data_IF_517192068729
#
_entry.id   IF_517192068729
#
_cell.length_a   1.000
_cell.length_b   1.000
_cell.length_c   1.000
_cell.angle_alpha   90.00
_cell.angle_beta   90.00
_cell.angle_gamma   90.00
#
_symmetry.space_group_name_H-M   'P 1'
#
loop_
_entity.id
_entity.type
_entity.pdbx_description
1 polymer ?
#
# COMPACT_ATOMS: atom_id res chain seq x y z
N UNK A 1 -17.86 -9.48 -6.07
CA UNK A 1 -18.13 -9.08 -7.18
C UNK A 1 -17.44 -8.63 -8.33
N UNK A 2 -17.14 -9.08 -9.39
CA UNK A 2 -15.77 -9.23 -10.09
C UNK A 2 -16.14 -7.75 -11.58
N UNK A 3 -16.83 -6.79 -11.51
CA UNK A 3 -17.30 -5.89 -12.33
C UNK A 3 -17.19 -5.01 -11.66
N UNK A 4 -16.72 -3.51 -12.93
CA UNK A 4 -16.73 -2.15 -11.89
C UNK A 4 -16.43 -1.23 -13.15
N UNK A 5 -16.47 -0.04 -12.96
CA UNK A 5 -16.60 1.03 -14.46
C UNK A 5 -15.82 2.19 -13.60
N UNK A 6 -15.53 3.07 -14.40
CA UNK A 6 -14.81 4.34 -13.75
C UNK A 6 -15.85 5.26 -13.87
N UNK A 7 -15.65 5.72 -12.51
CA UNK A 7 -16.95 6.65 -11.98
C UNK A 7 -16.15 7.86 -12.39
N UNK A 8 -14.63 7.92 -11.93
CA UNK A 8 -13.50 9.23 -12.19
C UNK A 8 -12.47 9.16 -12.05
N UNK A 9 -11.36 9.89 -12.55
CA UNK A 9 -9.93 9.66 -12.33
C UNK A 9 -9.68 11.26 -12.45
N UNK A 10 -8.53 11.40 -11.89
CA UNK A 10 -7.73 12.72 -12.26
C UNK A 10 -6.45 12.54 -11.09
N UNK A 11 -5.79 14.18 -10.86
CA UNK A 11 -4.85 14.01 -10.16
C UNK A 11 -4.60 15.33 -8.71
N UNK A 12 -3.79 14.50 -7.95
CA UNK A 12 -3.63 15.38 -6.53
C UNK A 12 -2.39 15.82 -6.12
N UNK A 13 -2.42 17.14 -6.04
CA UNK A 13 -1.19 17.93 -5.59
C UNK A 13 -1.02 17.36 -4.43
N UNK A 14 0.25 16.37 -4.13
CA UNK A 14 0.38 16.22 -2.70
C UNK A 14 1.30 17.26 -2.03
N UNK A 15 1.58 18.27 -3.07
CA UNK A 15 2.72 18.79 -2.58
C UNK A 15 2.65 20.41 -2.72
N UNK A 16 3.36 21.33 -2.53
CA UNK A 16 3.57 22.86 -3.43
C UNK A 16 4.48 22.25 -4.52
N UNK A 17 4.05 22.60 -6.05
CA UNK A 17 5.00 22.72 -7.03
C UNK A 17 6.65 23.49 -6.40
N UNK A 18 7.42 22.44 -7.46
CA UNK A 18 8.58 23.33 -7.48
C UNK A 18 9.77 23.03 -6.31
N UNK A 19 9.11 22.06 -5.46
CA UNK A 19 9.45 21.46 -4.10
C UNK A 19 10.71 20.93 -4.56
N UNK A 20 12.09 21.16 -3.77
CA UNK A 20 13.39 20.24 -4.00
C UNK A 20 13.95 19.52 -3.26
N UNK A 21 14.90 18.56 -2.96
CA UNK A 21 15.57 18.07 -2.16
C UNK A 21 16.46 18.65 -1.58
N UNK A 22 16.94 17.68 -0.54
CA UNK A 22 18.75 18.48 -0.56
C UNK A 22 19.57 18.14 -1.32
N UNK A 23 19.48 17.75 -2.42
CA UNK A 23 20.76 17.89 -3.66
C UNK A 23 19.95 18.45 -4.41
N UNK A 24 18.78 19.08 -4.29
CA UNK A 24 18.50 20.01 -5.44
C UNK A 24 17.39 19.42 -6.84
N UNK A 25 17.09 18.04 -6.66
CA UNK A 25 16.70 17.59 -7.39
C UNK A 25 15.21 17.59 -6.89
N UNK A 26 14.16 17.75 -8.51
CA UNK A 26 12.52 18.08 -7.72
C UNK A 26 12.16 17.04 -6.97
N UNK A 27 11.57 16.95 -5.74
CA UNK A 27 10.50 15.90 -4.96
C UNK A 27 9.83 15.51 -6.40
N UNK A 28 9.60 13.79 -6.41
CA UNK A 28 8.56 13.45 -7.06
C UNK A 28 7.29 12.56 -6.04
N UNK A 29 6.03 12.91 -6.76
CA UNK A 29 5.07 12.28 -5.57
C UNK A 29 4.88 10.60 -6.13
N UNK A 30 4.90 10.09 -4.94
CA UNK A 30 5.23 8.81 -5.48
C UNK A 30 4.49 7.97 -4.32
N UNK A 31 3.18 7.72 -4.57
CA UNK A 31 1.92 7.50 -3.84
C UNK A 31 1.03 6.01 -3.87
N UNK A 32 2.12 5.26 -2.91
CA UNK A 32 1.91 3.67 -3.04
C UNK A 32 0.84 3.43 -2.05
N UNK A 33 0.90 3.98 -0.94
CA UNK A 33 -0.29 3.47 0.64
C UNK A 33 -1.56 4.58 0.69
N UNK A 34 -2.46 3.94 0.23
CA UNK A 34 -3.92 4.94 1.06
C UNK A 34 -4.49 3.77 2.02
N UNK A 35 -5.40 4.57 2.71
CA UNK A 35 -6.34 4.34 3.79
C UNK A 35 -7.85 5.13 3.53
N UNK A 36 -9.08 4.90 3.97
CA UNK A 36 -10.15 5.86 3.77
C UNK A 36 -10.93 5.57 5.07
N UNK A 37 -10.76 6.65 6.33
CA UNK A 37 -11.43 6.33 7.13
C UNK A 37 -12.91 6.87 7.13
N UNK A 38 -13.44 7.10 6.61
CA UNK A 38 -14.79 7.53 5.99
C UNK A 38 -15.20 8.73 6.03
N UNK A 39 -14.26 9.43 6.38
CA UNK A 39 -14.18 11.00 5.58
C UNK A 39 -13.23 12.03 4.94
N UNK A 40 -11.80 10.97 5.20
CA UNK A 40 -10.29 11.46 4.42
C UNK A 40 -9.73 10.05 4.03
N UNK A 41 -9.44 10.38 2.92
CA UNK A 41 -8.68 10.18 2.43
C UNK A 41 -7.08 10.26 2.98
N UNK A 42 -5.94 9.04 3.68
CA UNK A 42 -5.09 8.67 4.29
C UNK A 42 -4.02 8.35 3.28
N UNK A 43 -2.90 9.18 3.22
CA UNK A 43 -2.03 8.92 1.80
C UNK A 43 -0.50 8.73 1.87
N UNK A 44 0.13 7.85 2.12
CA UNK A 44 1.71 8.35 2.20
C UNK A 44 2.85 8.44 0.69
N UNK A 45 3.61 8.82 0.40
CA UNK A 45 4.76 8.71 -0.70
C UNK A 45 5.93 7.69 0.25
N UNK A 46 5.83 6.74 -1.24
CA UNK A 46 7.19 6.04 -1.08
C UNK A 46 8.86 6.55 -0.52
N UNK A 47 8.57 7.98 -1.07
CA UNK A 47 9.92 8.70 -1.14
C UNK A 47 9.53 10.23 -0.34
N UNK A 48 10.41 10.50 0.77
CA UNK A 48 10.11 11.77 1.59
C UNK A 48 9.36 13.13 1.12
N UNK A 49 9.44 13.55 1.54
CA UNK A 49 8.54 15.32 1.22
C UNK A 49 9.20 15.77 2.14
N UNK A 50 10.45 16.87 1.81
CA UNK A 50 11.12 17.45 2.55
C UNK A 50 10.91 18.85 3.39
N UNK A 51 10.98 19.02 4.24
CA UNK A 51 10.31 20.23 5.21
C UNK A 51 9.99 20.14 6.54
N UNK A 52 9.85 20.71 7.27
CA UNK A 52 9.56 20.51 8.88
C UNK A 52 7.71 21.12 9.16
N UNK A 53 7.07 21.34 8.38
CA UNK A 53 5.79 21.12 7.80
C UNK A 53 5.03 20.03 7.19
N UNK A 54 6.05 19.18 6.82
CA UNK A 54 5.61 18.27 5.79
C UNK A 54 6.03 17.37 6.15
N UNK A 55 5.27 15.91 5.89
CA UNK A 55 5.85 14.56 5.99
C UNK A 55 5.21 13.88 4.33
N UNK A 56 5.91 12.79 4.32
CA UNK A 56 5.32 11.94 3.15
C UNK A 56 4.16 10.92 3.11
N UNK A 57 3.62 10.78 4.79
CA UNK A 57 2.41 10.50 5.00
C UNK A 57 1.25 12.05 5.11
N UNK A 58 0.15 12.09 5.10
CA UNK A 58 -0.77 12.92 4.66
C UNK A 58 -2.50 12.76 4.88
N UNK A 59 -3.21 13.42 5.03
CA UNK A 59 -4.46 13.32 4.87
C UNK A 59 -4.99 14.06 4.04
N UNK A 60 -6.19 13.84 3.00
CA UNK A 60 -7.74 15.20 2.42
C UNK A 60 -8.79 14.44 2.26
N UNK A 61 -9.64 15.44 2.40
CA UNK A 61 -11.01 14.96 2.44
C UNK A 61 -11.31 14.33 1.16
N UNK A 62 -12.03 13.47 1.41
CA UNK A 62 -12.96 13.05 -0.15
C UNK A 62 -13.96 13.90 -0.12
N UNK A 63 -14.84 14.38 -1.02
CA UNK A 63 -15.93 14.84 -1.33
C UNK A 63 -16.43 14.14 -2.64
N UNK A 64 -18.14 15.03 -2.54
CA UNK A 64 -18.53 14.40 -3.97
C UNK A 64 -17.66 14.64 -5.20
N UNK A 65 -16.89 15.62 -5.46
CA UNK A 65 -16.10 15.93 -5.92
C UNK A 65 -14.72 15.28 -6.66
N UNK A 66 -14.72 14.40 -5.53
CA UNK A 66 -13.29 13.50 -5.29
C UNK A 66 -12.38 14.02 -4.08
N UNK A 67 -11.29 13.87 -4.39
CA UNK A 67 -10.18 14.41 -3.14
C UNK A 67 -10.27 15.83 -3.37
N UNK A 68 -10.22 16.90 -2.11
CA UNK A 68 -9.77 17.81 -2.07
C UNK A 68 -8.47 18.19 -1.42
N UNK A 69 -7.22 18.20 -2.60
CA UNK A 69 -5.94 18.76 -1.90
C UNK A 69 -5.96 20.20 -1.61
N UNK A 70 -6.67 20.90 -1.75
CA UNK A 70 -6.47 22.23 -1.31
C UNK A 70 -6.27 22.32 0.39
N UNK A 71 -6.71 21.09 0.79
CA UNK A 71 -7.34 21.11 2.23
C UNK A 71 -6.02 19.71 3.11
N UNK A 72 -4.86 19.74 2.54
CA UNK A 72 -3.94 18.65 3.02
C UNK A 72 -3.64 19.07 4.59
N UNK A 73 -3.28 17.86 5.21
CA UNK A 73 -3.04 17.90 6.81
C UNK A 73 -1.51 16.62 6.73
N UNK A 74 -0.56 17.20 7.30
CA UNK A 74 0.89 16.05 7.07
C UNK A 74 1.17 15.75 8.25
N UNK A 75 0.91 14.39 8.20
CA UNK A 75 1.31 13.42 9.58
C UNK A 75 2.42 13.78 10.08
N UNK A 76 3.03 14.70 10.64
CA UNK A 76 4.00 15.66 11.45
C UNK A 76 5.00 15.30 12.54
N UNK A 77 4.24 13.94 13.19
CA UNK A 77 5.08 13.12 14.26
C UNK A 77 6.34 12.53 13.77
N UNK A 78 7.40 12.92 14.86
CA UNK A 78 8.54 12.32 14.06
C UNK A 78 8.68 11.26 13.71
N UNK A 79 8.52 10.02 14.13
CA UNK A 79 8.67 8.89 14.26
C UNK A 79 7.83 8.17 12.57
N UNK A 80 6.51 8.98 12.65
CA UNK A 80 5.98 9.38 11.17
C UNK A 80 7.06 9.49 9.57
N UNK A 81 7.37 10.87 10.11
CA UNK A 81 7.62 11.48 9.75
C UNK A 81 9.67 10.70 9.05
N UNK A 82 9.94 9.91 9.79
CA UNK A 82 11.47 8.93 9.68
C UNK A 82 11.57 7.96 9.02
N UNK A 83 10.41 7.48 9.02
CA UNK A 83 9.74 6.33 8.35
C UNK A 83 10.12 6.30 6.52
N UNK A 84 10.68 5.58 5.88
CA UNK A 84 11.05 5.85 4.45
C UNK A 84 10.15 4.65 3.97
N UNK A 85 9.95 4.72 2.35
CA UNK A 85 9.28 3.65 1.61
C UNK A 85 8.11 3.18 2.09
N UNK A 86 7.33 4.15 2.83
CA UNK A 86 5.29 4.00 3.04
C UNK A 86 5.19 2.98 2.03
N UNK A 87 4.75 2.25 1.70
CA UNK A 87 4.41 0.55 0.70
C UNK A 87 2.67 0.61 0.76
N UNK A 88 1.82 0.45 2.02
CA UNK A 88 0.60 -0.02 2.68
C UNK A 88 0.07 0.65 3.93
N UNK A 89 -1.19 1.16 3.79
CA UNK A 89 -1.79 0.99 4.91
C UNK A 89 -3.03 0.20 5.01
N UNK A 90 -3.51 -0.08 6.41
CA UNK A 90 -4.57 -0.38 6.85
C UNK A 90 -5.47 0.12 8.25
N UNK A 91 -6.83 0.01 7.88
CA UNK A 91 -7.75 0.19 9.34
C UNK A 91 -7.58 -1.36 9.62
N UNK A 92 -7.66 -1.17 11.23
CA UNK A 92 -8.27 -2.28 11.53
C UNK A 92 -9.40 -2.65 11.66
N UNK A 93 -10.14 -3.55 11.71
CA UNK A 93 -11.19 -4.83 11.32
C UNK A 93 -12.43 -3.59 11.99
N UNK A 94 -12.65 -2.91 13.83
CA UNK A 94 -13.39 -2.44 14.10
C UNK A 94 -13.15 -0.64 13.60
N UNK A 95 -12.61 -0.23 12.98
CA UNK A 95 -12.16 1.44 12.54
C UNK A 95 -11.30 2.21 13.56
N UNK A 96 -10.72 1.44 14.49
CA UNK A 96 -10.25 2.45 15.67
C UNK A 96 -9.01 2.63 15.36
N UNK A 97 -7.90 2.37 14.94
CA UNK A 97 -6.27 1.94 14.25
C UNK A 97 -6.19 2.03 13.05
N UNK A 98 -4.92 2.86 12.67
CA UNK A 98 -4.26 2.77 11.55
C UNK A 98 -2.95 2.86 11.70
N UNK A 99 -3.01 1.69 10.70
CA UNK A 99 -1.46 0.27 10.83
C UNK A 99 -0.94 1.12 9.42
N UNK A 100 0.74 1.14 9.10
CA UNK A 100 1.51 1.43 8.15
C UNK A 100 2.76 0.69 8.00
N UNK A 101 2.65 0.15 6.72
CA UNK A 101 4.30 -0.53 6.45
C UNK A 101 4.81 0.21 5.53
N UNK A 102 6.16 0.20 6.01
CA UNK A 102 7.23 0.41 4.93
C UNK A 102 7.79 -0.52 4.00
N UNK A 103 8.62 -0.89 3.02
CA UNK A 103 8.81 -1.99 2.52
C UNK A 103 9.98 -3.00 2.99
N UNK A 104 10.18 -2.89 3.70
CA UNK A 104 11.18 -3.85 4.34
C UNK A 104 12.45 -4.19 3.51
N UNK A 105 12.68 -3.34 2.61
CA UNK A 105 13.70 -4.57 1.54
C UNK A 105 15.25 -3.74 1.53
N UNK A 106 15.19 -3.15 3.32
CA UNK A 106 16.87 -2.11 3.20
C UNK A 106 17.15 -2.46 4.58
N UNK A 107 18.35 -3.13 4.73
CA UNK A 107 18.90 -2.97 6.28
C UNK A 107 20.68 -3.01 5.97
N UNK A 108 20.95 -2.33 7.49
CA UNK A 108 22.32 -2.52 7.60
C UNK A 108 22.58 -2.85 8.86
N UNK A 109 22.74 -4.09 9.19
CA UNK A 109 23.16 -4.78 10.48
C UNK A 109 24.29 -3.97 11.53
N UNK A 110 25.28 -3.70 10.48
CA UNK A 110 26.12 -2.85 10.82
C UNK A 110 25.93 -1.43 11.28
N UNK A 111 25.70 -0.32 10.96
CA UNK A 111 25.31 1.19 11.21
C UNK A 111 24.05 1.80 11.33
N UNK A 112 22.73 0.62 11.08
CA UNK A 112 21.77 0.91 11.48
C UNK A 112 20.88 2.18 10.62
N UNK A 113 21.55 2.96 9.55
CA UNK A 113 21.44 3.75 8.72
C UNK A 113 20.20 3.47 7.92
N UNK A 114 20.20 2.23 7.72
CA UNK A 114 18.91 2.08 7.22
C UNK A 114 17.42 1.42 7.95
N UNK A 115 17.30 1.84 9.09
CA UNK A 115 16.24 1.36 9.94
C UNK A 115 15.41 1.67 9.46
N UNK A 116 15.23 3.15 8.74
CA UNK A 116 14.68 3.86 8.39
C UNK A 116 12.87 3.06 6.88
N UNK A 117 13.66 2.24 6.44
CA UNK A 117 13.49 1.28 5.69
C UNK A 117 12.39 0.41 6.38
N UNK A 118 12.46 0.20 7.68
CA UNK A 118 12.03 -1.11 8.13
C UNK A 118 11.00 -0.56 9.97
N UNK A 119 9.84 -0.11 9.36
CA UNK A 119 8.77 -0.14 10.21
C UNK A 119 7.35 -0.44 9.72
N UNK A 120 6.73 -1.00 11.03
CA UNK A 120 5.22 -1.82 11.03
C UNK A 120 5.00 -0.34 12.03
N UNK A 121 4.01 0.62 11.79
CA UNK A 121 3.62 1.68 12.78
C UNK A 121 2.21 1.41 12.79
N UNK A 122 1.76 1.51 14.29
CA UNK A 122 0.31 2.13 14.54
C UNK A 122 0.09 3.10 15.45
N UNK A 123 -1.47 3.58 15.00
CA UNK A 123 -1.86 4.89 15.71
C UNK A 123 -3.18 4.59 16.12
N UNK A 124 -3.80 5.47 16.93
CA UNK A 124 -5.29 5.30 17.00
C UNK A 124 -6.14 6.32 15.90
N UNK A 125 -6.42 5.88 15.65
CA UNK A 125 -7.29 6.65 14.28
C UNK A 125 -7.82 8.37 14.51
N UNK A 126 -7.19 9.18 13.79
CA UNK A 126 -7.52 10.81 14.34
C UNK A 126 -6.45 11.24 14.81
N UNK A 127 -5.41 10.17 15.83
CA UNK A 127 -4.25 10.67 16.55
C UNK A 127 -3.20 10.28 15.93
N UNK A 128 -2.24 10.51 14.89
CA UNK A 128 -1.06 10.23 14.50
C UNK A 128 -0.10 10.79 15.69
N UNK A 129 -0.47 11.80 16.42
CA UNK A 129 0.74 11.74 17.36
C UNK A 129 1.36 10.77 18.31
N UNK A 130 0.40 9.98 18.70
CA UNK A 130 0.25 8.94 19.19
C UNK A 130 0.83 6.99 18.73
N UNK A 131 1.53 7.53 17.53
CA UNK A 131 2.10 7.02 16.77
C UNK A 131 2.95 6.11 17.49
N UNK A 132 3.08 4.78 17.38
CA UNK A 132 3.90 3.69 18.27
C UNK A 132 4.36 3.13 16.69
N UNK A 133 5.99 2.44 16.76
CA UNK A 133 6.72 1.02 16.41
C UNK A 133 6.39 0.47 16.93
N UNK A 134 5.32 -0.85 15.75
CA UNK A 134 5.06 -2.60 16.11
C UNK A 134 6.39 -3.40 16.61
N UNK A 135 6.90 -4.04 17.47
CA UNK A 135 7.43 -4.56 17.51
C UNK A 135 8.74 -3.98 17.26
N UNK A 136 9.67 -3.18 18.23
CA UNK A 136 10.67 -2.51 17.58
C UNK A 136 11.69 -3.13 18.79
N UNK A 137 13.42 -2.64 18.12
CA UNK A 137 14.75 -3.37 18.70
C UNK A 137 14.35 -3.39 19.75
N UNK A 138 14.60 -3.68 21.26
CA UNK A 138 14.89 -3.90 22.48
C UNK A 138 15.67 -3.01 23.09
N UNK A 139 17.16 -2.59 22.04
CA UNK A 139 18.25 -1.96 22.29
C UNK A 139 17.42 -0.61 22.30
N UNK A 140 17.99 0.51 23.06
CA UNK A 140 17.26 2.01 23.64
C UNK A 140 18.72 2.64 22.10
N UNK A 141 17.48 3.40 21.46
CA UNK A 141 17.61 4.38 20.97
C UNK A 141 17.83 4.02 19.11
N UNK A 142 17.71 2.58 19.17
CA UNK A 142 17.11 1.90 17.84
C UNK A 142 16.12 2.67 17.49
N UNK A 143 15.71 2.84 16.52
CA UNK A 143 14.73 3.23 15.16
C UNK A 143 14.25 2.09 14.48
N UNK A 144 12.98 1.72 14.45
CA UNK A 144 12.49 0.45 13.28
C UNK A 144 12.13 -0.88 13.77
N UNK A 145 11.07 -1.38 13.38
CA UNK A 145 10.68 -2.41 13.62
C UNK A 145 11.44 -3.86 13.33
N UNK A 146 12.53 -3.84 14.34
CA UNK A 146 13.22 -4.86 13.65
C UNK A 146 13.35 -5.70 14.87
N UNK A 147 12.30 -6.26 15.73
CA UNK A 147 11.53 -7.50 15.85
C UNK A 147 11.12 -7.96 15.22
N UNK A 148 9.91 -7.05 14.96
CA UNK A 148 9.03 -7.68 13.43
C UNK A 148 10.18 -8.23 12.46
N UNK A 149 10.63 -7.54 11.79
CA UNK A 149 11.75 -7.85 10.64
C UNK A 149 12.18 -9.06 11.06
N UNK A 150 12.84 -9.58 11.83
CA UNK A 150 13.65 -11.06 12.45
C UNK A 150 12.07 -11.95 12.16
N UNK A 151 10.80 -11.48 12.76
CA UNK A 151 9.61 -12.62 12.58
C UNK A 151 9.50 -12.90 11.56
N UNK A 152 9.77 -12.25 10.29
CA UNK A 152 9.22 -11.95 8.51
C UNK A 152 10.62 -12.59 7.83
N UNK A 153 11.74 -12.24 8.59
CA UNK A 153 13.20 -13.28 8.04
C UNK A 153 12.81 -14.86 8.30
N UNK A 154 12.20 -14.76 9.66
CA UNK A 154 11.85 -16.60 9.81
C UNK A 154 10.82 -16.93 8.58
N UNK A 155 9.73 -16.04 8.83
CA UNK A 155 8.56 -16.59 8.14
C UNK A 155 8.59 -16.87 6.51
N UNK A 156 9.50 -16.12 5.53
CA UNK A 156 9.67 -15.48 4.52
C UNK A 156 10.93 -16.74 3.84
N UNK A 157 12.15 -16.46 5.25
CA UNK A 157 13.04 -17.59 4.76
C UNK A 157 14.29 -17.51 3.85
N UNK A 158 14.08 -16.22 3.07
CA UNK A 158 14.90 -15.76 2.07
C UNK A 158 15.27 -14.37 2.83
N UNK A 159 16.84 -13.79 2.23
CA UNK A 159 17.58 -12.63 2.50
C UNK A 159 17.08 -11.34 2.39
N UNK A 160 16.03 -11.14 1.01
CA UNK A 160 15.80 -9.90 1.03
C UNK A 160 13.76 -10.65 0.16
N UNK A 161 13.38 -9.25 0.85
CA UNK A 161 12.11 -9.21 0.55
C UNK A 161 11.46 -7.64 0.61
N UNK A 162 10.44 -7.82 -0.39
CA UNK A 162 9.52 -6.19 -0.34
C UNK A 162 8.23 -6.68 0.47
N UNK A 163 7.94 -5.91 1.02
CA UNK A 163 5.85 -5.62 1.44
C UNK A 163 5.89 -4.67 0.76
N UNK A 164 4.91 -5.16 0.33
CA UNK A 164 4.07 -4.11 -0.45
C UNK A 164 2.34 -3.76 -0.38
N UNK A 165 2.18 -5.16 0.23
CA UNK A 165 0.47 -5.57 0.38
C UNK A 165 0.53 -4.98 2.36
N UNK A 166 -0.48 -4.58 2.45
CA UNK A 166 -1.20 -4.37 3.98
C UNK A 166 -2.96 -4.47 3.91
N UNK A 167 -3.40 -5.48 5.27
CA UNK A 167 -4.52 -5.63 5.23
C UNK A 167 -4.89 -5.91 6.66
N UNK A 168 -6.12 -6.18 7.39
CA UNK A 168 -6.07 -5.78 9.14
C UNK A 168 -7.74 -6.58 8.78
N UNK A 169 -7.71 -8.45 8.31
CA UNK A 169 -9.32 -8.74 8.31
C UNK A 169 -9.54 -9.46 9.53
N UNK A 170 -11.03 -10.16 9.70
CA UNK A 170 -11.47 -10.32 11.03
C UNK A 170 -11.04 -11.92 10.80
N UNK A 171 -10.33 -11.99 12.23
CA UNK A 171 -10.03 -13.49 12.75
C UNK A 171 -10.84 -14.41 12.83
N UNK A 172 -10.54 -15.74 13.31
CA UNK A 172 -11.29 -16.74 13.61
C UNK A 172 -11.30 -17.02 15.18
N UNK A 173 -10.46 -16.42 15.92
CA UNK A 173 -10.42 -15.90 17.44
C UNK A 173 -11.42 -14.87 18.29
N UNK A 174 -12.11 -13.97 17.25
CA UNK A 174 -12.30 -13.06 18.12
C UNK A 174 -11.24 -11.44 17.71
N UNK A 175 -9.88 -11.83 17.85
CA UNK A 175 -8.56 -11.41 17.32
C UNK A 175 -8.86 -11.02 15.92
N UNK A 176 -7.47 -9.81 15.58
CA UNK A 176 -7.42 -9.72 14.16
C UNK A 176 -6.55 -10.53 13.42
N UNK A 177 -6.55 -10.84 12.05
CA UNK A 177 -5.29 -11.33 11.11
C UNK A 177 -4.86 -9.80 10.46
N UNK A 178 -3.28 -10.14 10.45
CA UNK A 178 -3.11 -8.54 10.12
C UNK A 178 -1.70 -9.87 8.91
N UNK A 179 -2.37 -9.02 7.69
CA UNK A 179 -1.78 -10.02 6.44
C UNK A 179 -0.37 -8.72 5.58
N UNK A 180 0.45 -9.57 5.23
CA UNK A 180 1.33 -8.41 4.72
C UNK A 180 1.73 -9.53 3.52
N UNK A 181 1.46 -8.50 2.70
CA UNK A 181 1.69 -8.71 0.99
C UNK A 181 3.18 -8.64 0.68
N UNK A 182 3.71 -9.70 0.05
CA UNK A 182 5.48 -9.71 -0.50
C UNK A 182 5.14 -9.86 -1.65
N UNK A 183 5.75 -8.73 -2.46
CA UNK A 183 6.11 -8.35 -3.59
C UNK A 183 6.85 -8.75 -4.43
N UNK A 184 8.73 -8.93 -3.74
CA UNK A 184 9.77 -9.85 -3.85
C UNK A 184 9.98 -10.41 -3.03
N UNK A 185 10.94 -11.58 -3.62
CA UNK A 185 11.76 -12.27 -2.72
C UNK A 185 13.01 -12.90 -3.54
N UNK A 186 13.97 -12.91 -2.51
CA UNK A 186 15.49 -13.38 -3.24
C UNK A 186 16.55 -13.50 -2.32
N UNK A 187 17.71 -12.94 -3.23
CA UNK A 187 19.25 -12.86 -2.50
C UNK A 187 19.72 -11.70 -2.25
N UNK A 188 19.22 -11.09 -3.12
CA UNK A 188 19.37 -9.25 -2.86
C UNK A 188 18.41 -8.42 -3.97
N UNK A 189 18.16 -6.79 -3.58
CA UNK A 189 17.53 -6.16 -4.40
C UNK A 189 17.52 -6.00 -6.10
N UNK A 190 18.86 -6.72 -6.36
CA UNK A 190 19.24 -6.95 -7.73
C UNK A 190 18.95 -8.69 -8.13
N UNK A 191 18.62 -9.32 -7.18
CA UNK A 191 18.47 -10.64 -7.72
C UNK A 191 17.57 -11.31 -6.10
N UNK A 192 16.14 -11.23 -7.35
CA UNK A 192 15.20 -11.37 -6.97
C UNK A 192 13.62 -12.04 -7.98
N UNK A 193 12.59 -12.78 -7.36
CA UNK A 193 11.56 -12.72 -7.84
C UNK A 193 10.44 -11.99 -7.42
N UNK A 194 9.89 -11.97 -8.49
CA UNK A 194 8.31 -11.52 -8.24
C UNK A 194 7.33 -12.22 -7.71
N UNK A 195 6.90 -12.28 -6.95
CA UNK A 195 6.15 -13.31 -5.63
C UNK A 195 4.26 -12.42 -5.22
N UNK A 196 3.46 -13.44 -5.03
CA UNK A 196 2.33 -12.62 -4.91
C UNK A 196 2.26 -13.87 -3.59
N UNK A 197 2.63 -14.06 -2.66
CA UNK A 197 2.88 -14.48 -1.10
C UNK A 197 1.97 -13.55 -0.06
N UNK A 198 1.25 -14.32 0.20
CA UNK A 198 0.74 -13.55 1.74
C UNK A 198 1.22 -14.17 3.22
N UNK A 199 1.44 -13.50 3.91
CA UNK A 199 2.16 -13.79 5.35
C UNK A 199 1.60 -13.30 5.96
N UNK A 200 0.81 -13.74 7.43
CA UNK A 200 -0.10 -13.24 8.05
C UNK A 200 0.19 -13.85 9.75
N UNK A 201 -0.41 -12.81 10.63
CA UNK A 201 -0.45 -13.98 12.11
C UNK A 201 -1.78 -12.77 12.57
N UNK A 202 -2.53 -13.64 13.89
CA UNK A 202 -2.64 -13.21 14.25
C UNK A 202 -2.44 -11.89 15.57
N UNK A 203 -3.22 -10.98 15.27
CA UNK A 203 -2.88 -9.45 16.35
C UNK A 203 -4.00 -9.38 17.05
N UNK A 204 -3.56 -8.62 18.72
CA UNK A 204 -4.44 -8.07 19.23
C UNK A 204 -3.93 -6.78 19.57
N UNK A 205 -4.96 -5.74 19.47
CA UNK A 205 -4.78 -4.61 20.19
C UNK A 205 -4.46 -4.18 21.89
N UNK A 206 -3.02 -4.41 22.39
CA UNK A 206 -3.23 -4.06 23.66
C UNK A 206 -3.56 -2.54 24.36
N UNK A 207 -3.54 -2.71 26.09
CA UNK A 207 -3.63 -1.61 26.83
C UNK A 207 -3.22 -0.21 26.29
N UNK A 208 -2.11 -0.18 25.75
CA UNK A 208 -1.20 0.49 25.55
C UNK A 208 -1.33 1.18 24.01
N UNK A 209 -2.51 0.75 22.90
CA UNK A 209 -3.18 1.68 21.96
C UNK A 209 -1.54 0.46 21.05
N UNK A 210 -0.89 -0.61 21.15
CA UNK A 210 -0.44 -1.11 20.66
C UNK A 210 -0.62 -2.57 19.97
N UNK A 211 -0.07 -2.53 18.75
CA UNK A 211 0.00 -3.87 18.26
C UNK A 211 0.63 -5.41 18.86
N UNK A 212 0.25 -6.22 19.16
CA UNK A 212 1.32 -7.44 19.55
C UNK A 212 0.04 -8.77 19.13
N UNK A 213 1.54 -9.11 18.14
CA UNK A 213 1.23 -10.46 17.47
C UNK A 213 1.30 -11.60 18.69
N UNK A 214 -0.35 -12.63 18.72
CA UNK A 214 -0.01 -13.16 19.29
C UNK A 214 -0.34 -14.91 19.04
N UNK A 215 0.65 -15.20 17.44
CA UNK A 215 1.37 -16.02 16.94
C UNK A 215 2.21 -16.10 16.24
N UNK A 216 2.95 -16.85 15.33
CA UNK A 216 3.88 -16.81 14.34
C UNK A 216 3.42 -16.35 13.10
N UNK A 217 4.31 -15.67 12.43
CA UNK A 217 3.84 -15.39 11.03
C UNK A 217 4.26 -16.82 10.22
N UNK A 218 3.54 -16.46 9.32
CA UNK A 218 3.51 -17.72 8.61
C UNK A 218 2.56 -17.50 6.71
N UNK A 219 2.94 -18.10 5.65
CA UNK A 219 1.98 -18.40 4.94
C UNK A 219 0.52 -18.42 5.00
N UNK A 220 -0.23 -17.48 4.62
CA UNK A 220 -1.52 -17.75 4.59
C UNK A 220 -2.10 -17.81 3.21
N UNK A 221 -1.59 -17.57 2.27
CA UNK A 221 -2.28 -17.49 0.95
C UNK A 221 -0.96 -17.03 -0.12
N UNK A 222 -1.31 -18.03 -1.12
CA UNK A 222 -0.27 -17.35 -2.59
C UNK A 222 -1.13 -17.49 -3.62
N UNK A 223 -1.16 -16.92 -4.81
CA UNK A 223 -1.37 -17.15 -6.06
C UNK A 223 -1.03 -16.85 -7.48
N UNK A 224 -0.35 -17.13 -8.43
CA UNK A 224 -0.22 -16.87 -9.63
C UNK A 224 -1.43 -16.48 -10.82
N UNK A 225 -1.08 -14.72 -11.08
CA UNK A 225 -1.75 -14.21 -12.13
C UNK A 225 -1.45 -14.84 -13.41
N UNK A 226 -0.42 -15.56 -13.44
CA UNK A 226 0.15 -16.11 -15.36
C UNK A 226 -0.77 -17.16 -15.60
N UNK A 227 -1.60 -17.99 -14.60
CA UNK A 227 -2.38 -18.71 -15.35
C UNK A 227 -3.23 -18.42 -15.52
N UNK A 228 -4.11 -17.04 -15.61
CA UNK A 228 -5.10 -16.00 -15.93
C UNK A 228 -5.50 -15.59 -16.92
N UNK A 229 -6.15 -16.25 -17.88
CA UNK A 229 -6.49 -15.27 -19.58
C UNK A 229 -6.83 -13.67 -19.46
N UNK A 230 -5.61 -12.90 -19.74
CA UNK A 230 -5.92 -11.73 -19.67
C UNK A 230 -4.96 -10.92 -18.95
N UNK A 231 -4.10 -11.75 -17.62
CA UNK A 231 -2.74 -10.92 -17.53
C UNK A 231 -1.83 -11.44 -18.63
N UNK A 232 -1.25 -10.17 -18.89
CA UNK A 232 -0.06 -9.90 -20.33
C UNK A 232 0.83 -10.15 -20.03
N UNK A 233 1.25 -9.63 -18.48
CA UNK A 233 2.24 -8.65 -17.89
C UNK A 233 2.63 -9.90 -16.69
N UNK A 234 4.58 -10.13 -16.17
CA UNK A 234 5.15 -10.44 -14.88
C UNK A 234 4.49 -9.60 -14.08
N UNK A 235 3.43 -9.87 -13.11
CA UNK A 235 3.26 -8.47 -11.51
C UNK A 235 3.68 -9.29 -10.31
N UNK A 236 4.29 -8.18 -9.59
CA UNK A 236 4.03 -8.24 -8.39
C UNK A 236 2.63 -8.31 -7.41
N UNK A 237 2.78 -8.11 -6.62
CA UNK A 237 1.37 -7.62 -5.29
C UNK A 237 1.99 -6.86 -4.75
N UNK A 238 1.12 -5.45 -4.99
CA UNK A 238 1.25 -4.03 -4.40
C UNK A 238 0.28 -3.22 -3.89
N UNK A 239 -0.85 -3.69 -3.04
CA UNK A 239 -1.95 -3.57 -2.47
C UNK A 239 -2.77 -4.59 -1.99
N UNK A 240 -2.73 -4.75 -0.43
CA UNK A 240 -4.18 -5.26 -0.52
C UNK A 240 -5.22 -4.69 0.74
N UNK A 241 -6.37 -5.23 0.22
CA UNK A 241 -7.37 -4.17 1.06
C UNK A 241 -8.78 -4.54 1.30
N UNK A 242 -9.69 -5.06 2.90
CA UNK A 242 -10.34 -5.43 3.20
C UNK A 242 -11.32 -4.99 3.21
N UNK A 243 -12.67 -5.56 2.23
CA UNK A 243 -13.83 -4.94 2.42
C UNK A 243 -14.62 -5.43 3.51
N UNK A 244 -15.27 -4.27 4.69
CA UNK A 244 -15.59 -4.72 5.38
C UNK A 244 -17.50 -4.47 5.08
N UNK A 245 -17.76 -4.39 4.08
CA UNK A 245 -19.40 -3.82 3.67
C UNK A 245 -19.86 -5.39 2.79
N UNK A 246 -18.70 -6.20 2.28
CA UNK A 246 -18.63 -6.96 1.50
C UNK A 246 -18.26 -8.46 2.13
N UNK A 247 -17.37 -8.81 2.89
CA UNK A 247 -16.20 -9.27 3.42
C UNK A 247 -15.71 -9.99 2.47
N UNK A 248 -14.71 -9.34 1.67
CA UNK A 248 -14.18 -9.36 0.45
C UNK A 248 -12.70 -8.99 0.75
N UNK A 249 -11.83 -9.34 0.18
CA UNK A 249 -10.56 -8.66 -0.18
C UNK A 249 -10.31 -8.39 -1.37
N UNK A 250 -9.62 -7.57 -1.66
CA UNK A 250 -9.17 -6.57 -2.71
C UNK A 250 -7.97 -7.12 -2.92
N UNK A 251 -7.04 -7.35 -3.74
CA UNK A 251 -5.42 -7.41 -4.29
C UNK A 251 -5.23 -6.13 -5.28
N UNK A 252 -4.15 -5.32 -5.20
CA UNK A 252 -4.04 -5.02 -6.10
C UNK A 252 -2.24 -5.77 -6.93
N UNK A 253 -2.37 -5.64 -7.86
CA UNK A 253 -0.94 -5.88 -8.58
C UNK A 253 -0.75 -5.18 -9.49
N UNK A 254 0.77 -4.79 -9.73
CA UNK A 254 1.84 -3.92 -10.48
C UNK A 254 2.57 -4.29 -10.93
N UNK A 255 2.86 -4.14 -12.45
CA UNK A 255 3.97 -4.22 -13.38
C UNK A 255 4.77 -2.81 -13.96
N UNK A 256 5.94 -3.27 -13.97
CA UNK A 256 6.79 -2.52 -14.68
C UNK A 256 7.43 -3.44 -15.62
N UNK A 257 7.72 -3.18 -17.21
CA UNK A 257 8.64 -3.82 -17.86
C UNK A 257 8.95 -3.02 -19.39
N UNK A 258 9.88 -3.68 -19.94
CA UNK A 258 10.44 -2.74 -20.86
C UNK A 258 10.00 -3.76 -22.08
N UNK A 259 9.25 -2.71 -23.56
CA UNK A 259 9.06 -3.60 -24.11
C UNK A 259 9.33 -2.78 -25.74
N UNK A 260 10.82 -3.23 -26.12
CA UNK A 260 11.34 -2.65 -26.95
C UNK A 260 12.38 -1.30 -26.40
N UNK A 261 11.70 -0.74 -27.11
CA UNK A 261 12.23 1.42 -26.50
C UNK A 261 11.65 1.50 -25.23
N UNK A 262 10.20 1.54 -24.75
CA UNK A 262 9.20 1.88 -24.06
C UNK A 262 9.33 0.97 -22.88
N UNK A 263 9.05 1.88 -21.76
CA UNK A 263 8.65 1.66 -20.83
C UNK A 263 7.09 1.15 -20.43
N UNK A 264 6.65 0.45 -20.11
CA UNK A 264 5.06 -0.21 -20.07
C UNK A 264 5.22 -0.31 -18.47
N UNK A 265 3.89 0.45 -18.05
CA UNK A 265 3.59 0.14 -16.63
C UNK A 265 2.33 0.41 -17.01
N UNK A 266 1.47 -0.84 -15.34
CA UNK A 266 0.30 -0.75 -15.16
C UNK A 266 -0.17 -1.52 -13.92
N UNK A 267 -1.19 -2.35 -14.03
CA UNK A 267 -1.55 -2.86 -12.86
C UNK A 267 -3.13 -3.67 -13.38
N UNK A 268 -3.32 -4.71 -12.34
CA UNK A 268 -4.26 -5.39 -12.47
C UNK A 268 -5.50 -5.32 -11.11
N UNK A 269 -6.86 -5.36 -11.32
CA UNK A 269 -7.32 -5.16 -9.48
C UNK A 269 -7.96 -7.04 -9.30
N UNK A 270 -8.07 -7.85 -8.34
CA UNK A 270 -8.21 -9.03 -7.79
C UNK A 270 -9.63 -8.59 -6.68
N UNK A 271 -10.16 -9.57 -6.85
CA UNK A 271 -11.33 -9.99 -5.44
C UNK A 271 -11.42 -11.41 -5.55
N UNK A 272 -11.49 -11.51 -3.88
CA UNK A 272 -11.76 -13.14 -3.14
C UNK A 272 -12.79 -12.99 -2.29
N UNK A 273 -13.61 -13.81 -1.82
CA UNK A 273 -14.04 -13.90 -0.09
C UNK A 273 -13.29 -14.25 0.17
N UNK A 274 -13.64 -13.67 2.00
CA UNK A 274 -12.44 -14.52 3.29
C UNK A 274 -12.81 -15.76 2.93
N UNK A 275 -14.09 -16.20 2.65
CA UNK A 275 -14.08 -17.75 2.71
C UNK A 275 -12.88 -18.52 1.80
N UNK A 276 -13.22 -18.03 0.13
CA UNK A 276 -12.29 -18.30 -0.42
C UNK A 276 -10.94 -18.32 -0.35
N UNK A 277 -10.05 -17.06 0.38
CA UNK A 277 -9.02 -16.68 0.85
C UNK A 277 -8.80 -17.78 2.36
N UNK A 278 -9.67 -18.12 3.01
CA UNK A 278 -8.98 -19.20 4.01
C UNK A 278 -8.82 -20.59 3.15
N UNK A 279 -9.68 -21.06 2.22
CA UNK A 279 -9.97 -22.05 1.70
C UNK A 279 -8.65 -22.23 0.43
N UNK A 280 -7.83 -21.09 0.21
CA UNK A 280 -6.73 -21.09 -0.54
C UNK A 280 -6.97 -21.60 -1.94
N UNK A 281 -8.62 -20.84 -1.99
CA UNK A 281 -8.52 -20.60 -3.64
C UNK A 281 -8.21 -19.45 -4.13
N UNK A 282 -8.13 -19.63 -5.49
CA UNK A 282 -7.86 -18.32 -6.58
C UNK A 282 -8.63 -16.81 -6.91
N UNK A 283 -7.94 -16.35 -6.29
CA UNK A 283 -8.99 -14.53 -6.42
C UNK A 283 -9.84 -14.77 -8.03
N UNK A 284 -10.47 -13.63 -8.42
CA UNK A 284 -10.91 -13.61 -9.23
C UNK A 284 -10.62 -11.82 -9.97
N UNK A 285 -9.62 -12.24 -11.33
CA UNK A 285 -9.73 -10.80 -11.94
C UNK A 285 -10.91 -9.82 -12.00
N UNK A 286 -10.89 -8.64 -11.73
CA UNK A 286 -12.12 -7.70 -11.99
C UNK A 286 -11.77 -7.41 -13.57
N UNK A 287 -12.83 -6.71 -13.93
CA UNK A 287 -13.45 -6.89 -15.36
C UNK A 287 -14.10 -5.57 -15.13
N UNK A 288 -14.25 -4.31 -16.46
CA UNK A 288 -14.91 -3.37 -16.98
C UNK A 288 -16.47 -3.25 -16.96
N UNK A 289 -17.49 -2.50 -17.39
CA UNK A 289 -18.26 -2.95 -17.65
C UNK A 289 -18.58 -3.40 -18.96
N UNK A 290 -18.02 -3.97 -19.77
CA UNK A 290 -17.71 -4.33 -21.37
C UNK A 290 -17.12 -5.91 -21.13
N UNK A 291 -17.00 -6.00 -19.90
CA UNK A 291 -16.37 -7.71 -19.69
C UNK A 291 -15.25 -7.83 -20.35
N UNK A 292 -14.15 -6.77 -20.12
CA UNK A 292 -12.86 -7.15 -20.86
C UNK A 292 -12.17 -6.81 -19.05
N UNK A 293 -11.05 -7.51 -19.13
CA UNK A 293 -10.03 -7.26 -17.94
C UNK A 293 -9.86 -5.81 -18.00
N UNK A 294 -9.81 -5.28 -16.34
CA UNK A 294 -9.55 -4.25 -16.19
C UNK A 294 -7.80 -4.07 -15.79
N UNK A 295 -7.31 -3.59 -16.90
CA UNK A 295 -6.11 -3.08 -16.75
C UNK A 295 -6.00 -1.74 -16.69
N UNK A 296 -5.06 -1.04 -15.39
CA UNK A 296 -4.99 0.32 -15.44
C UNK A 296 -3.29 0.55 -16.56
N UNK A 297 -3.85 1.64 -17.23
CA UNK A 297 -2.60 2.23 -17.71
C UNK A 297 -1.45 3.18 -16.85
N UNK A 298 -1.60 2.68 -15.63
CA UNK A 298 -0.86 3.59 -14.67
C UNK A 298 -0.27 2.39 -13.14
N UNK A 299 0.70 2.17 -12.32
CA UNK A 299 1.44 1.63 -12.18
C UNK A 299 0.51 1.69 -10.39
N UNK A 300 -0.82 0.72 -10.36
CA UNK A 300 -1.42 1.26 -9.67
C UNK A 300 -1.20 0.50 -8.19
N UNK A 301 -0.96 0.60 -7.09
CA UNK A 301 -0.52 0.73 -5.67
C UNK A 301 -0.84 1.09 -4.55
N UNK A 302 -2.16 1.99 -4.66
CA UNK A 302 -2.77 2.61 -3.33
C UNK A 302 -4.01 2.27 -3.62
N UNK A 303 -5.06 1.43 -2.71
CA UNK A 303 -5.90 1.31 -2.77
C UNK A 303 -6.97 1.25 -1.48
N UNK A 304 -8.15 1.83 -1.35
CA UNK A 304 -8.97 1.90 -0.40
C UNK A 304 -10.45 1.49 -0.75
N UNK A 305 -10.76 0.89 0.04
CA UNK A 305 -12.95 0.88 -0.04
C UNK A 305 -13.37 2.18 0.86
N UNK A 306 -13.95 2.67 -0.55
CA UNK A 306 -14.80 3.91 -0.05
C UNK A 306 -16.07 3.71 0.50
N UNK A 307 -17.00 2.92 -0.03
CA UNK A 307 -17.84 2.56 0.47
C UNK A 307 -18.64 1.21 -0.45
N UNK A 308 -19.66 0.84 -0.23
CA UNK A 308 -20.30 -0.42 -0.76
C UNK A 308 -20.68 -0.68 -1.66
N UNK A 309 -20.00 0.72 -2.74
CA UNK A 309 -20.43 0.77 -4.13
C UNK A 309 -19.15 1.03 -4.72
N UNK A 310 -18.35 1.51 -3.84
CA UNK A 310 -17.05 2.24 -4.95
C UNK A 310 -15.67 2.23 -3.56
N UNK A 311 -14.71 2.01 -5.05
CA UNK A 311 -13.04 1.88 -4.26
C UNK A 311 -12.30 3.00 -4.87
N UNK A 312 -11.60 3.24 -4.63
CA UNK A 312 -10.14 4.50 -4.54
C UNK A 312 -8.95 3.64 -5.17
N UNK A 313 -8.19 4.00 -6.24
CA UNK A 313 -7.07 3.33 -6.87
C UNK A 313 -6.04 4.71 -6.83
N UNK A 314 -4.72 4.66 -6.37
CA UNK A 314 -3.90 5.98 -5.91
C UNK A 314 -3.08 5.15 -6.98
N UNK A 315 -1.98 6.17 -7.84
CA UNK A 315 -0.98 5.12 -8.58
C UNK A 315 0.20 6.02 -8.62
N UNK A 316 1.91 5.07 -8.37
CA UNK A 316 3.14 5.27 -8.67
C UNK A 316 3.59 5.42 -9.49
N UNK A 317 3.64 5.92 -10.31
CA UNK A 317 4.07 6.21 -11.79
C UNK A 317 5.43 6.02 -11.47
N UNK A 318 6.53 5.96 -10.32
CA UNK A 318 7.51 6.27 -10.30
C UNK A 318 8.20 8.08 -11.41
N UNK A 319 8.63 7.86 -12.05
CA UNK A 319 9.26 8.54 -12.89
C UNK A 319 8.53 8.96 -14.53
N UNK A 320 7.44 8.16 -14.54
CA UNK A 320 6.54 7.91 -15.58
C UNK A 320 5.55 9.13 -15.16
N UNK A 321 5.95 10.32 -16.23
CA UNK A 321 5.04 11.49 -16.20
C UNK A 321 3.64 11.32 -17.28
N UNK A 322 3.44 10.38 -17.84
CA UNK A 322 2.64 10.34 -18.26
C UNK A 322 1.09 10.19 -17.92
N UNK A 323 0.15 10.73 -18.46
CA UNK A 323 -1.54 10.97 -17.66
C UNK A 323 -2.29 9.85 -18.39
N UNK A 324 -2.46 10.09 -19.72
CA UNK A 324 -2.88 8.88 -20.74
C UNK A 324 -4.74 9.51 -20.45
N UNK A 325 -5.60 8.30 -20.03
CA UNK A 325 -6.92 8.32 -20.06
C UNK A 325 -6.63 9.53 -18.49
N UNK A 326 -6.33 9.79 -17.73
CA UNK A 326 -6.77 10.50 -16.79
C UNK A 326 -7.45 12.00 -16.68
N UNK A 327 -6.02 12.59 -18.13
CA UNK A 327 -6.03 13.81 -18.11
C UNK A 327 -6.18 14.31 -19.18
N UNK A 328 -6.70 15.62 -20.01
CA UNK A 328 -6.28 15.98 -20.78
C UNK A 328 -4.85 16.68 -21.54
N UNK A 329 -4.27 16.86 -19.89
CA UNK A 329 -2.51 17.47 -20.11
C UNK A 329 -2.29 15.46 -20.33
N UNK A 330 -1.06 16.21 -21.36
CA UNK A 330 -0.04 14.44 -21.81
C UNK A 330 0.55 14.14 -20.64
N UNK A 331 1.24 15.24 -19.73
CA UNK A 331 2.42 15.04 -17.87
C UNK A 331 1.76 15.40 -17.03
N UNK A 332 1.76 14.53 -15.85
CA UNK A 332 1.96 15.17 -14.75
C UNK A 332 2.79 16.06 -14.25
N UNK A 333 2.62 16.76 -12.90
CA UNK A 333 3.79 17.46 -12.49
C UNK A 333 4.19 16.57 -11.39
N UNK A 334 5.74 16.74 -11.27
CA UNK A 334 6.47 15.90 -10.06
C UNK A 334 5.73 16.06 -8.77
N UNK A 335 4.81 17.03 -8.07
CA UNK A 335 3.63 17.27 -7.02
C UNK A 335 3.23 15.95 -7.36
N UNK A 336 2.03 15.76 -8.34
CA UNK A 336 1.18 15.32 -8.48
C UNK A 336 0.82 13.91 -8.83
N UNK A 337 0.13 12.96 -8.01
CA UNK A 337 0.08 11.65 -8.00
C UNK A 337 -1.21 11.70 -8.98
N UNK A 338 -1.57 10.65 -10.05
CA UNK A 338 -3.02 10.23 -10.90
C UNK A 338 -3.35 9.16 -9.64
N UNK A 339 -5.02 9.38 -9.79
CA UNK A 339 -5.53 8.29 -9.14
C UNK A 339 -7.17 8.23 -10.04
N UNK A 340 -7.65 6.70 -9.50
CA UNK A 340 -9.20 6.60 -10.27
C UNK A 340 -9.80 6.48 -9.33
N UNK A 341 -11.28 6.52 -9.23
CA UNK A 341 -12.31 6.25 -8.30
C UNK A 341 -13.32 5.10 -9.04
N UNK A 342 -13.36 4.14 -8.66
CA UNK A 342 -14.43 2.87 -9.25
C UNK A 342 -15.78 2.72 -8.95
N UNK A 343 -16.37 2.16 -9.60
CA UNK A 343 -17.75 2.15 -8.84
C UNK A 343 -18.17 0.50 -9.41
N UNK A 344 -18.71 -0.29 -8.46
CA UNK A 344 -18.72 -1.48 -8.42
C UNK A 344 -20.52 -1.97 -8.75
N UNK A 345 -20.34 -3.03 -10.02
CA UNK A 345 -21.14 -2.64 -11.01
C UNK A 345 -21.84 -4.41 -10.61
N UNK A 346 -23.49 -4.17 -10.09
CA UNK A 346 -23.79 -5.29 -9.51
C UNK A 346 -24.26 -6.52 -10.93
#
# INVERSE_FOLDING_TARGET
MARVKILKQGTIHCFPPGLRDDQGELVNAEISAVAYDGERLLMASDKPIPGHERSAAFSLPLTADGPDDSRIDYLTQQTIKEAVKYEDFALTTDGRHMIATTGFDRIDDETHELNAYNHLLIWPLHEPDRVQVVDPDPRDGVEGSLEFRRKMDAAVGEPYYKIEGLAAIPGERGDGLLLFGIREQGKAHDDFDYVRRVIGAHYIINDDDNLEFVDALHDVFSFDPGEYDGVEHICGLSSLEYDPYHGQLYLLTSFETEEGDDEVIGGYLWVMSLHDFRQGRAPTLVRDENDKVLEFEHKAEGLAVLDRERLFVAYDNDRNYDLHSVSERDERRCCEAPYTILGLVQ
#
